data_IF_941068659640
#
_entry.id   IF_941068659640
#
_cell.length_a   1.000
_cell.length_b   1.000
_cell.length_c   1.000
_cell.angle_alpha   90.00
_cell.angle_beta   90.00
_cell.angle_gamma   90.00
#
_symmetry.space_group_name_H-M   'P 1'
#
loop_
_entity.id
_entity.type
_entity.pdbx_description
1 polymer ?
#
# COMPACT_ATOMS: atom_id res chain seq x y z
N UNK A 1 -17.20 27.54 -10.42
CA UNK A 1 -16.32 26.52 -10.66
C UNK A 1 -14.81 26.36 -10.20
N UNK A 2 -14.26 27.46 -10.07
CA UNK A 2 -12.77 27.22 -9.67
C UNK A 2 -12.75 26.94 -8.17
N UNK A 3 -13.74 27.70 -7.44
CA UNK A 3 -13.95 27.06 -5.93
C UNK A 3 -13.69 25.74 -5.58
N UNK A 4 -14.47 24.64 -6.53
CA UNK A 4 -14.81 23.42 -6.29
C UNK A 4 -13.44 22.69 -6.70
N UNK A 5 -12.36 23.34 -7.72
CA UNK A 5 -11.48 22.80 -8.40
C UNK A 5 -10.41 23.25 -7.38
N UNK A 6 -10.56 23.78 -6.74
CA UNK A 6 -9.04 24.70 -5.28
C UNK A 6 -9.59 24.41 -4.38
N UNK A 7 -10.70 23.48 -4.06
CA UNK A 7 -10.72 22.67 -2.57
C UNK A 7 -10.51 21.17 -2.70
N UNK A 8 -10.69 20.49 -4.27
CA UNK A 8 -10.38 19.59 -4.62
C UNK A 8 -8.84 19.65 -4.38
N UNK A 9 -8.03 20.33 -4.64
CA UNK A 9 -6.78 20.31 -5.56
C UNK A 9 -6.10 20.49 -3.42
N UNK A 10 -6.85 20.95 -2.92
CA UNK A 10 -6.07 21.76 -1.28
C UNK A 10 -6.35 19.94 -0.69
N UNK A 11 -7.51 19.37 -1.05
CA UNK A 11 -7.61 17.94 -0.78
C UNK A 11 -6.89 17.08 -1.19
N UNK A 12 -6.03 16.88 -2.25
CA UNK A 12 -5.60 15.99 -2.51
C UNK A 12 -4.37 16.22 -2.51
N UNK A 13 -3.56 17.63 -2.44
CA UNK A 13 -2.64 17.90 -1.69
C UNK A 13 -2.49 17.36 -0.47
N UNK A 14 -3.15 17.96 0.75
CA UNK A 14 -3.51 17.79 1.92
C UNK A 14 -3.19 16.18 2.09
N UNK A 15 -3.82 15.20 1.52
CA UNK A 15 -3.51 13.33 1.81
C UNK A 15 -2.52 13.29 1.07
N UNK A 16 -1.92 14.10 0.23
CA UNK A 16 -0.92 13.23 -0.77
C UNK A 16 0.32 13.59 0.55
N UNK A 17 0.34 14.39 0.87
CA UNK A 17 1.58 15.15 2.46
C UNK A 17 0.95 13.52 3.78
N UNK A 18 -0.12 13.52 3.92
CA UNK A 18 0.04 12.75 5.08
C UNK A 18 0.28 11.49 4.50
N UNK A 19 0.06 10.88 3.31
CA UNK A 19 0.59 9.59 2.62
C UNK A 19 1.90 9.84 2.80
N UNK A 20 2.62 10.72 2.42
CA UNK A 20 4.21 10.99 2.45
C UNK A 20 4.52 10.87 3.61
N UNK A 21 4.06 11.55 4.91
CA UNK A 21 4.50 11.62 5.81
C UNK A 21 4.94 10.09 6.77
N UNK A 22 3.86 9.28 6.21
CA UNK A 22 3.39 7.92 6.74
C UNK A 22 4.53 7.06 6.26
N UNK A 23 4.75 7.31 4.61
CA UNK A 23 5.51 6.61 4.23
C UNK A 23 6.86 6.70 4.75
N UNK A 24 7.18 7.95 4.98
CA UNK A 24 8.81 8.34 5.66
C UNK A 24 8.45 7.76 7.11
N UNK A 25 7.69 8.03 7.61
CA UNK A 25 8.12 7.61 9.12
C UNK A 25 8.61 5.84 9.20
N UNK A 26 7.49 5.11 7.93
CA UNK A 26 8.00 3.43 8.17
C UNK A 26 9.19 3.38 7.13
N UNK A 27 9.55 4.58 6.68
CA UNK A 27 10.83 3.96 6.05
C UNK A 27 11.83 4.87 7.38
N UNK A 28 11.63 5.37 8.22
CA UNK A 28 12.62 5.36 9.43
C UNK A 28 12.40 4.26 10.57
N UNK A 29 11.55 3.51 10.44
CA UNK A 29 11.30 2.67 11.61
C UNK A 29 12.05 1.80 11.11
N UNK A 30 12.00 1.29 9.84
CA UNK A 30 12.75 0.05 8.76
C UNK A 30 14.30 0.02 8.92
N UNK A 31 15.04 1.53 8.84
CA UNK A 31 16.19 2.11 9.38
C UNK A 31 16.68 1.84 10.49
N UNK A 32 16.23 1.93 11.16
CA UNK A 32 15.94 2.06 12.73
C UNK A 32 16.16 0.29 13.40
N UNK A 33 15.39 -0.21 13.05
CA UNK A 33 15.25 -1.75 12.85
C UNK A 33 15.93 -2.57 12.36
N UNK A 34 16.59 -2.29 10.93
CA UNK A 34 17.05 -3.10 10.40
C UNK A 34 16.42 -4.20 10.07
N UNK A 35 15.56 -4.19 9.86
CA UNK A 35 14.16 -5.25 9.62
C UNK A 35 14.71 -5.79 7.92
N UNK A 36 14.43 -6.56 6.70
CA UNK A 36 14.22 -7.34 5.90
C UNK A 36 13.01 -7.04 5.04
N UNK A 37 12.34 -6.04 5.84
CA UNK A 37 10.89 -5.40 5.19
C UNK A 37 10.92 -4.12 4.87
N UNK A 38 9.94 -3.94 3.67
CA UNK A 38 10.63 -2.47 3.17
C UNK A 38 9.50 -1.68 3.77
N UNK A 39 10.02 -0.42 4.03
CA UNK A 39 9.68 0.58 5.09
C UNK A 39 7.82 1.23 4.78
N UNK A 40 8.12 1.16 3.34
CA UNK A 40 6.69 1.44 3.00
C UNK A 40 5.52 0.30 3.91
N UNK A 41 5.97 -0.93 3.91
CA UNK A 41 4.68 -1.31 4.62
C UNK A 41 4.93 -1.50 6.30
N UNK A 42 5.61 -0.29 7.11
CA UNK A 42 5.72 -0.28 7.94
C UNK A 42 4.99 0.95 7.93
N UNK A 43 5.08 1.74 6.77
CA UNK A 43 4.16 3.42 6.80
C UNK A 43 2.49 3.04 6.71
N UNK A 44 2.38 1.64 5.95
CA UNK A 44 1.27 1.74 5.82
C UNK A 44 0.35 0.79 7.12
N UNK A 45 1.25 0.01 8.17
CA UNK A 45 0.32 -0.44 9.21
C UNK A 45 0.57 0.84 10.29
N UNK A 46 1.24 1.60 10.43
CA UNK A 46 1.11 3.05 11.06
C UNK A 46 0.25 4.15 10.44
N UNK A 47 -0.48 3.84 9.46
CA UNK A 47 -1.37 4.65 8.61
C UNK A 47 -3.09 3.75 9.09
N UNK A 48 -2.67 2.60 9.14
CA UNK A 48 -3.79 1.61 9.51
C UNK A 48 -3.94 2.11 11.27
N UNK A 49 -3.16 2.00 11.69
CA UNK A 49 -3.64 2.27 13.11
C UNK A 49 -3.80 3.70 13.57
N UNK A 50 -3.19 4.95 12.84
CA UNK A 50 -3.74 5.73 12.90
C UNK A 50 -5.46 6.11 12.73
N UNK A 51 -5.91 5.44 11.76
CA UNK A 51 -7.02 5.39 10.99
C UNK A 51 -7.85 5.02 11.87
N UNK A 52 -7.59 3.73 12.48
CA UNK A 52 -8.68 2.61 13.33
C UNK A 52 -8.27 3.70 14.65
N UNK A 53 -7.81 4.40 15.36
CA UNK A 53 -7.71 4.75 16.80
C UNK A 53 -8.15 6.48 16.58
N UNK A 54 -8.85 6.52 15.07
CA UNK A 54 -9.13 7.52 14.71
C UNK A 54 -8.28 9.19 15.03
N UNK A 55 -7.04 9.00 15.24
CA UNK A 55 -6.10 9.83 15.12
C UNK A 55 -6.34 11.07 14.06
N UNK A 56 -6.11 10.10 13.01
CA UNK A 56 -6.66 10.94 11.73
C UNK A 56 -7.63 10.33 11.00
N UNK A 57 -8.84 11.41 10.84
CA UNK A 57 -9.57 11.33 10.06
C UNK A 57 -9.78 11.46 8.89
N UNK A 58 -10.29 10.19 8.47
CA UNK A 58 -11.04 9.26 6.90
C UNK A 58 -10.69 10.18 5.78
N UNK A 59 -11.41 10.84 6.07
CA UNK A 59 -11.52 11.90 5.00
C UNK A 59 -10.62 12.95 4.61
N UNK A 60 -9.43 12.70 5.33
CA UNK A 60 -7.68 13.57 5.11
C UNK A 60 -7.25 12.88 3.93
N UNK A 61 -7.43 11.33 3.97
CA UNK A 61 -6.57 10.65 3.51
C UNK A 61 -7.00 10.16 2.13
N UNK A 62 -8.74 9.98 2.06
CA UNK A 62 -9.42 9.64 1.30
C UNK A 62 -9.08 9.65 -0.49
N UNK A 63 -8.86 11.77 -0.49
CA UNK A 63 -9.25 11.68 -1.84
C UNK A 63 -7.39 11.57 -2.52
N UNK A 64 -6.67 11.56 -1.96
CA UNK A 64 -5.48 10.99 -2.91
C UNK A 64 -5.33 8.89 -2.76
N UNK A 65 -5.97 8.83 -1.40
CA UNK A 65 -6.03 7.17 -1.35
C UNK A 65 -7.17 6.48 -2.25
N UNK A 66 -8.30 7.06 -2.60
CA UNK A 66 -9.30 7.02 -3.55
C UNK A 66 -8.62 6.83 -4.99
N UNK A 67 -7.82 7.76 -5.38
CA UNK A 67 -7.23 8.32 -6.52
C UNK A 67 -6.01 7.27 -6.90
N UNK A 68 -5.56 6.76 -5.76
CA UNK A 68 -4.35 5.74 -6.42
C UNK A 68 -4.91 4.24 -6.07
N UNK A 69 -6.47 3.88 -5.56
CA UNK A 69 -6.82 2.84 -5.19
C UNK A 69 -7.57 2.45 -6.83
N UNK A 70 -8.07 3.50 -7.33
CA UNK A 70 -8.91 3.03 -8.47
C UNK A 70 -8.21 3.04 -9.58
N UNK A 71 -6.77 3.90 -9.57
CA UNK A 71 -5.81 3.50 -10.56
C UNK A 71 -4.60 2.85 -10.46
N UNK A 72 -4.88 1.35 -9.00
CA UNK A 72 -3.86 0.98 -8.83
C UNK A 72 -3.24 -0.13 -10.38
N UNK A 73 -3.73 -0.80 -10.97
CA UNK A 73 -3.56 -1.33 -12.17
C UNK A 73 -2.58 -0.35 -13.25
N UNK A 74 -2.56 0.59 -13.25
CA UNK A 74 -2.16 1.55 -14.07
C UNK A 74 -0.41 1.58 -13.36
N UNK A 75 -0.37 1.36 -12.36
CA UNK A 75 0.48 1.25 -11.61
C UNK A 75 1.30 -0.03 -11.73
N UNK A 76 0.56 -0.66 -11.99
CA UNK A 76 1.09 -2.54 -12.33
C UNK A 76 1.89 -2.29 -13.34
N UNK A 77 1.63 -1.69 -14.59
CA UNK A 77 2.13 -1.60 -15.57
C UNK A 77 4.04 -1.04 -16.08
N UNK A 78 4.67 -0.45 -15.32
CA UNK A 78 5.96 0.09 -15.33
C UNK A 78 6.32 -1.50 -14.60
N UNK A 79 5.78 -1.76 -13.19
CA UNK A 79 6.59 -3.15 -12.53
C UNK A 79 6.46 -3.96 -13.67
N UNK A 80 5.17 -4.37 -14.62
CA UNK A 80 5.69 -5.59 -14.96
C UNK A 80 6.58 -5.63 -16.62
N UNK A 81 7.05 -3.90 -16.86
CA UNK A 81 8.35 -3.73 -17.54
C UNK A 81 9.27 -4.03 -16.89
N UNK A 82 9.50 -3.48 -16.11
CA UNK A 82 10.56 -3.72 -15.15
C UNK A 82 11.15 -5.03 -14.93
N UNK A 83 9.98 -6.05 -14.70
CA UNK A 83 10.20 -7.36 -14.84
C UNK A 83 11.09 -8.15 -15.51
N UNK A 84 11.02 -7.85 -17.04
CA UNK A 84 11.47 -8.13 -18.56
C UNK A 84 13.24 -7.76 -18.31
N UNK A 85 13.81 -6.89 -17.30
CA UNK A 85 15.18 -6.86 -16.53
C UNK A 85 15.30 -8.05 -15.96
N UNK A 86 14.35 -8.61 -15.39
CA UNK A 86 14.80 -10.04 -14.41
C UNK A 86 14.35 -11.42 -14.77
N UNK A 87 14.35 -10.94 -16.71
CA UNK A 87 13.64 -12.83 -17.32
C UNK A 87 14.64 -13.98 -16.89
N UNK A 88 15.75 -13.65 -16.99
CA UNK A 88 16.73 -14.92 -16.55
C UNK A 88 16.60 -15.13 -15.00
N UNK A 89 16.53 -14.29 -13.98
CA UNK A 89 15.75 -14.81 -12.57
C UNK A 89 14.90 -15.26 -12.52
N UNK A 90 13.50 -14.73 -13.24
CA UNK A 90 12.16 -15.50 -13.40
C UNK A 90 12.25 -16.90 -14.25
N UNK A 91 13.17 -17.09 -15.61
CA UNK A 91 13.24 -18.60 -15.87
C UNK A 91 13.44 -19.35 -15.01
N UNK A 92 15.09 -19.25 -13.95
CA UNK A 92 15.32 -19.93 -13.34
C UNK A 92 14.60 -20.29 -12.00
N UNK A 93 13.81 -19.89 -11.90
CA UNK A 93 13.38 -20.10 -10.30
C UNK A 93 11.65 -19.87 -10.40
N UNK A 94 11.33 -20.07 -11.73
CA UNK A 94 9.70 -19.60 -12.00
C UNK A 94 8.63 -20.79 -11.21
N UNK A 95 9.38 -22.09 -10.92
CA UNK A 95 8.75 -22.92 -10.00
C UNK A 95 8.20 -22.23 -8.30
N UNK A 96 9.63 -22.09 -7.84
CA UNK A 96 9.51 -21.21 -6.46
C UNK A 96 8.43 -19.87 -6.46
N UNK A 97 8.25 -19.33 -7.55
CA UNK A 97 7.53 -18.01 -7.76
C UNK A 97 6.56 -18.65 -7.46
N UNK A 98 6.26 -19.17 -8.79
CA UNK A 98 5.06 -19.65 -8.90
C UNK A 98 4.05 -20.31 -7.56
N UNK A 99 4.81 -21.57 -6.98
CA UNK A 99 4.86 -22.03 -5.64
C UNK A 99 4.80 -20.89 -4.54
N UNK A 100 5.57 -19.93 -4.54
CA UNK A 100 5.27 -19.23 -3.50
C UNK A 100 4.19 -17.90 -3.64
N UNK A 101 3.80 -17.84 -4.45
CA UNK A 101 2.72 -17.44 -5.31
C UNK A 101 1.34 -17.66 -4.74
N UNK A 102 1.03 -19.34 -4.86
CA UNK A 102 -0.23 -19.56 -4.42
C UNK A 102 0.05 -20.07 -3.41
N UNK A 103 0.79 -20.17 -2.41
CA UNK A 103 1.02 -20.59 -0.65
C UNK A 103 0.49 -18.90 -0.34
N UNK A 104 1.07 -18.05 -0.44
CA UNK A 104 1.26 -16.71 -0.19
C UNK A 104 -0.21 -15.79 -0.73
N UNK A 105 -0.79 -16.08 -1.75
CA UNK A 105 -2.33 -15.78 -2.14
C UNK A 105 -3.13 -16.75 -0.92
N UNK A 106 -2.81 -17.69 -0.93
CA UNK A 106 -4.09 -18.65 -0.46
C UNK A 106 -3.94 -18.48 1.12
N UNK A 107 -2.57 -18.19 2.12
CA UNK A 107 -2.33 -17.89 3.16
C UNK A 107 -3.60 -16.36 3.66
N UNK A 108 -3.45 -15.14 2.27
CA UNK A 108 -3.58 -14.02 2.09
C UNK A 108 -5.46 -14.33 2.27
N UNK A 109 -5.46 -14.91 1.94
CA UNK A 109 -7.21 -14.91 1.65
C UNK A 109 -8.13 -15.74 2.88
N UNK A 110 -6.91 -16.68 3.52
CA UNK A 110 -7.62 -17.06 4.51
C UNK A 110 -7.47 -16.42 5.80
N UNK A 111 -6.49 -16.27 5.56
CA UNK A 111 -6.21 -14.63 6.85
C UNK A 111 -7.13 -13.75 7.01
N UNK A 112 -6.87 -12.86 5.97
CA UNK A 112 -7.92 -11.70 5.67
C UNK A 112 -9.33 -12.38 5.79
N UNK A 113 -9.92 -12.86 5.10
CA UNK A 113 -11.51 -13.94 5.54
C UNK A 113 -11.89 -14.14 6.62
N UNK A 114 -10.77 -14.48 7.61
CA UNK A 114 -10.93 -15.29 9.25
C UNK A 114 -10.70 -13.96 10.06
N UNK A 115 -9.54 -13.23 9.48
CA UNK A 115 -9.75 -11.83 10.45
C UNK A 115 -11.27 -10.39 10.15
N UNK A 116 -11.46 -10.78 9.32
CA UNK A 116 -12.97 -10.20 8.84
C UNK A 116 -13.80 -10.34 9.40
N UNK A 117 -14.03 -11.77 8.95
CA UNK A 117 -15.13 -12.39 9.67
C UNK A 117 -15.34 -12.63 11.34
N UNK A 118 -14.25 -12.41 12.16
CA UNK A 118 -14.42 -12.10 13.27
C UNK A 118 -14.19 -10.64 14.07
N UNK A 119 -14.24 -9.78 13.34
CA UNK A 119 -13.80 -8.10 13.31
C UNK A 119 -15.74 -8.12 13.11
N UNK A 120 -16.75 -8.74 11.94
CA UNK A 120 -17.82 -7.86 11.92
C UNK A 120 -18.91 -8.48 12.01
N UNK A 121 -18.01 -9.70 13.78
CA UNK A 121 -19.04 -10.20 14.78
C UNK A 121 -19.03 -9.01 15.38
#
# INVERSE_FOLDING_TARGET
MNKKVFITVSQLARSAIILLFFLYLGKGVQYFTHLPIPGSIFGLLLLFLGLNLRLIPLDYVLPTGSFLLNYITLFFVPVGVGLLQYSDLLSTHWLTIIASSVVSTVAVLVSVGWIYQRLAK
#
